data_IF_416116569861
#
_entry.id   IF_416116569861
#
_cell.length_a   1.000
_cell.length_b   1.000
_cell.length_c   1.000
_cell.angle_alpha   90.00
_cell.angle_beta   90.00
_cell.angle_gamma   90.00
#
_symmetry.space_group_name_H-M   'P 1'
#
loop_
_entity.id
_entity.type
_entity.pdbx_description
1 polymer ?
#
# COMPACT_ATOMS: atom_id res chain seq x y z
N UNK A 1 14.16 5.73 -2.49
CA UNK A 1 13.73 4.20 -1.88
C UNK A 1 12.12 4.01 -2.28
N UNK A 2 11.79 2.58 -1.92
CA UNK A 2 10.61 2.12 -2.80
C UNK A 2 9.98 1.30 -1.58
N UNK A 3 8.73 1.94 -1.30
CA UNK A 3 7.74 1.18 -0.63
C UNK A 3 6.36 0.52 -1.54
N UNK A 4 6.43 -0.31 -0.79
CA UNK A 4 4.84 -1.15 -1.64
C UNK A 4 3.62 -1.62 -0.18
N UNK A 5 2.34 -0.87 -0.95
CA UNK A 5 1.30 -0.73 0.77
C UNK A 5 0.52 -0.84 -0.71
N UNK A 6 -0.88 -1.50 0.49
CA UNK A 6 -2.00 -1.64 0.12
C UNK A 6 -3.25 -0.28 0.26
N UNK A 7 -3.77 -0.25 -0.51
CA UNK A 7 -4.43 1.23 -0.25
C UNK A 7 -6.09 0.47 -0.66
N UNK A 8 -7.22 0.80 0.87
CA UNK A 8 -8.56 0.57 0.32
C UNK A 8 -8.86 -0.29 1.66
N UNK A 9 -10.32 0.02 1.60
CA UNK A 9 -11.33 -0.76 3.01
C UNK A 9 -10.62 -2.17 2.62
N UNK A 10 -10.40 -1.85 4.52
CA UNK A 10 -9.87 -3.63 5.13
C UNK A 10 -11.39 -4.51 4.60
N UNK A 11 -11.12 -5.96 4.32
CA UNK A 11 -11.58 -7.06 4.39
C UNK A 11 -12.55 -6.73 2.15
N UNK A 12 -12.05 -5.75 1.74
CA UNK A 12 -12.51 -5.97 0.39
C UNK A 12 -11.43 -5.99 -0.80
N UNK A 13 -11.42 -5.65 -1.94
CA UNK A 13 -10.44 -5.59 -2.91
C UNK A 13 -9.93 -4.49 -2.49
N UNK A 14 -8.30 -4.02 -2.51
CA UNK A 14 -7.66 -3.24 -2.68
C UNK A 14 -7.07 -2.20 -3.50
N UNK A 15 -6.17 -1.73 -3.75
CA UNK A 15 -5.48 -1.09 -4.80
C UNK A 15 -3.78 -1.73 -4.19
N UNK A 16 -2.81 -2.47 -5.11
CA UNK A 16 -1.51 -2.46 -4.80
C UNK A 16 -1.18 -1.36 -5.00
N UNK A 17 -0.23 -0.24 -4.34
CA UNK A 17 0.48 0.99 -4.76
C UNK A 17 2.12 0.58 -4.43
N UNK A 18 3.05 1.07 -5.19
CA UNK A 18 4.14 1.64 -5.19
C UNK A 18 4.29 2.78 -5.48
N UNK A 19 5.11 3.41 -4.24
CA UNK A 19 5.92 4.16 -4.17
C UNK A 19 7.26 4.25 -3.69
N UNK A 20 7.78 5.22 -4.58
CA UNK A 20 9.11 5.63 -5.30
C UNK A 20 9.28 7.05 -4.44
N UNK A 21 10.26 7.36 -3.24
CA UNK A 21 11.27 8.70 -3.29
C UNK A 21 12.10 9.16 -4.47
N UNK A 22 11.86 9.86 -5.27
CA UNK A 22 13.03 10.23 -5.91
C UNK A 22 13.88 10.95 -5.42
N UNK A 23 15.28 11.43 -6.60
CA UNK A 23 16.48 11.88 -6.18
C UNK A 23 16.38 13.09 -5.70
N UNK A 24 15.04 13.98 -6.36
CA UNK A 24 14.81 15.79 -5.54
C UNK A 24 13.74 15.60 -4.90
N UNK A 25 13.12 14.34 -4.50
CA UNK A 25 12.67 14.24 -2.50
C UNK A 25 11.52 14.05 -3.27
N UNK A 26 10.93 14.13 -4.44
CA UNK A 26 9.28 13.99 -4.82
C UNK A 26 9.31 12.69 -4.34
N UNK A 27 7.70 12.47 -4.94
CA UNK A 27 7.13 10.77 -4.44
C UNK A 27 6.38 10.98 -5.54
N UNK A 28 6.41 9.68 -6.63
CA UNK A 28 5.57 8.48 -7.41
C UNK A 28 5.02 8.23 -6.82
N UNK A 29 3.77 7.55 -7.46
CA UNK A 29 2.88 6.76 -7.17
C UNK A 29 2.16 5.96 -8.22
N UNK A 30 2.61 4.41 -8.25
CA UNK A 30 1.86 4.10 -9.53
C UNK A 30 0.74 2.84 -8.62
N UNK A 31 -0.59 2.83 -9.45
CA UNK A 31 -0.98 1.32 -8.85
C UNK A 31 -1.25 0.30 -10.10
N UNK A 32 -0.27 -0.86 -9.52
CA UNK A 32 -0.17 -1.79 -10.06
C UNK A 32 -1.35 -2.81 -10.56
N UNK A 33 -2.06 -3.65 -9.44
CA UNK A 33 -3.29 -4.53 -9.21
C UNK A 33 -3.84 -4.17 -8.22
N UNK A 34 -5.62 -4.50 -8.26
CA UNK A 34 -6.15 -4.75 -7.03
C UNK A 34 -6.07 -6.36 -6.96
N UNK A 35 -5.81 -5.98 -5.09
CA UNK A 35 -5.40 -7.38 -4.13
C UNK A 35 -6.22 -7.58 -3.44
N UNK A 36 -6.74 -8.47 -2.62
CA UNK A 36 -6.67 -8.89 -1.66
C UNK A 36 -5.90 -9.62 -0.70
N UNK A 37 -6.03 -8.97 0.46
CA UNK A 37 -4.97 -9.21 1.95
C UNK A 37 -5.58 -9.46 2.82
N UNK A 38 -5.26 -10.43 3.95
CA UNK A 38 -5.91 -10.32 5.53
C UNK A 38 -5.87 -8.81 5.97
N UNK A 39 -6.32 -8.67 6.89
CA UNK A 39 -6.10 -7.30 7.79
C UNK A 39 -4.98 -7.12 8.25
N UNK A 40 -4.11 -6.19 8.52
CA UNK A 40 -3.56 -5.45 8.71
C UNK A 40 -3.61 -5.10 10.30
N UNK A 41 -3.43 -6.09 11.20
CA UNK A 41 -4.17 -5.79 12.47
C UNK A 41 -2.46 -5.44 13.45
N UNK A 42 -2.93 -3.95 14.13
CA UNK A 42 -1.69 -4.05 15.48
C UNK A 42 -2.00 -5.16 16.18
N UNK A 43 -1.14 -4.87 17.60
CA UNK A 43 -1.05 -5.94 18.32
C UNK A 43 -2.58 -5.75 19.41
N UNK A 44 -2.67 -4.45 19.67
CA UNK A 44 -4.02 -4.68 20.28
C UNK A 44 -5.39 -4.87 19.52
N UNK A 45 -5.14 -5.17 18.63
CA UNK A 45 -6.59 -5.41 17.94
C UNK A 45 -6.44 -7.34 17.38
N UNK A 46 -5.33 -7.76 18.25
CA UNK A 46 -5.78 -9.66 18.10
C UNK A 46 -6.10 -9.91 19.58
#
# INVERSE_FOLDING_TARGET
>A
GRMVIRVGPEYTIQSLQVLEKTAEGDTRVTDVLPVRFVPFLDEESL
#
